data_IF_807863847180
#
_entry.id   IF_807863847180
#
_cell.length_a   1.000
_cell.length_b   1.000
_cell.length_c   1.000
_cell.angle_alpha   90.00
_cell.angle_beta   90.00
_cell.angle_gamma   90.00
#
_symmetry.space_group_name_H-M   'P 1'
#
loop_
_entity.id
_entity.type
_entity.pdbx_description
1 polymer ?
#
# COMPACT_ATOMS: atom_id res chain seq x y z
N UNK A 1 5.62 18.30 -9.38
CA UNK A 1 6.00 19.75 -10.15
C UNK A 1 6.55 19.23 -11.39
N UNK A 2 6.12 20.71 -12.54
CA UNK A 2 6.57 20.66 -13.69
C UNK A 2 7.59 20.93 -13.98
N UNK A 3 9.52 20.06 -14.25
CA UNK A 3 10.50 20.40 -14.38
C UNK A 3 10.96 20.15 -15.14
N UNK A 4 11.26 21.44 -16.07
CA UNK A 4 11.85 21.20 -17.67
C UNK A 4 12.87 20.59 -17.74
N UNK A 5 12.94 19.74 -18.59
CA UNK A 5 13.83 18.66 -18.77
C UNK A 5 14.68 19.49 -19.88
N UNK A 6 16.36 19.74 -20.27
CA UNK A 6 17.01 19.90 -21.26
C UNK A 6 16.75 18.85 -22.53
N UNK A 7 16.39 19.88 -23.93
CA UNK A 7 16.64 18.77 -24.99
C UNK A 7 14.98 18.34 -24.86
N UNK A 8 14.12 17.93 -23.90
CA UNK A 8 12.78 17.59 -24.24
C UNK A 8 12.13 18.77 -25.15
N UNK A 9 11.10 18.40 -25.92
CA UNK A 9 10.49 18.70 -27.02
C UNK A 9 9.30 19.85 -25.63
N UNK A 10 9.29 19.70 -24.82
CA UNK A 10 7.99 20.29 -23.82
C UNK A 10 9.06 21.54 -23.12
N UNK A 11 10.66 21.72 -23.01
CA UNK A 11 11.08 22.85 -22.98
C UNK A 11 11.39 24.09 -23.96
N UNK A 12 11.38 23.17 -25.70
CA UNK A 12 11.42 23.77 -26.58
C UNK A 12 10.23 24.57 -27.18
N UNK A 13 8.56 23.81 -26.93
CA UNK A 13 7.55 24.37 -26.96
C UNK A 13 6.74 25.48 -26.49
N UNK A 14 7.09 24.94 -25.19
CA UNK A 14 5.80 25.72 -24.02
C UNK A 14 6.95 26.83 -23.15
N UNK A 15 6.73 27.97 -23.85
CA UNK A 15 7.43 29.14 -23.32
C UNK A 15 6.27 29.40 -21.57
N UNK A 16 5.05 29.61 -22.58
CA UNK A 16 4.02 29.77 -21.71
C UNK A 16 3.73 28.87 -20.45
N UNK A 17 4.08 28.98 -19.30
CA UNK A 17 4.47 28.15 -18.18
C UNK A 17 3.53 28.47 -16.95
N UNK A 18 3.03 27.51 -16.05
CA UNK A 18 1.80 28.06 -15.28
C UNK A 18 2.29 28.63 -14.35
N UNK A 19 2.23 29.61 -13.41
CA UNK A 19 2.63 30.42 -12.01
C UNK A 19 3.13 29.19 -10.76
N UNK A 20 4.19 28.89 -10.20
CA UNK A 20 4.31 28.16 -9.68
C UNK A 20 3.17 27.75 -8.44
N UNK A 21 2.57 28.81 -7.55
CA UNK A 21 1.28 28.31 -7.09
C UNK A 21 0.84 27.95 -7.21
N UNK A 22 -0.10 28.17 -8.52
CA UNK A 22 -0.91 27.25 -9.35
C UNK A 22 -0.84 26.16 -9.14
N UNK A 23 0.68 25.79 -9.46
CA UNK A 23 1.25 24.28 -9.84
C UNK A 23 0.83 23.31 -8.32
N UNK A 24 1.56 23.98 -7.23
CA UNK A 24 1.33 23.56 -6.00
C UNK A 24 -0.11 23.51 -5.76
N UNK A 25 -0.76 24.59 -5.87
CA UNK A 25 -2.31 23.86 -5.47
C UNK A 25 -3.07 23.20 -5.98
N UNK A 26 -2.89 23.06 -7.72
CA UNK A 26 -3.42 22.26 -8.30
C UNK A 26 -2.92 20.92 -8.45
N UNK A 27 -1.54 20.36 -8.04
CA UNK A 27 -1.23 19.43 -6.84
C UNK A 27 -1.74 18.71 -5.87
N UNK A 28 -1.86 19.65 -4.95
CA UNK A 28 -2.56 19.68 -3.64
C UNK A 28 -3.93 19.42 -3.87
N UNK A 29 -4.50 19.61 -4.40
CA UNK A 29 -6.47 18.70 -4.86
C UNK A 29 -5.80 17.63 -5.52
N UNK A 30 -5.25 17.25 -6.60
CA UNK A 30 -4.83 15.91 -7.08
C UNK A 30 -4.62 15.06 -5.89
N UNK A 31 -3.42 15.41 -5.09
CA UNK A 31 -2.78 14.47 -4.28
C UNK A 31 -3.86 14.25 -3.01
N UNK A 32 -4.64 15.35 -2.39
CA UNK A 32 -5.90 15.14 -1.73
C UNK A 32 -6.94 13.96 -2.05
N UNK A 33 -7.48 14.55 -3.70
CA UNK A 33 -8.20 13.59 -4.11
C UNK A 33 -7.93 12.54 -4.31
N UNK A 34 -6.79 11.66 -4.60
CA UNK A 34 -5.99 11.07 -4.81
C UNK A 34 -5.78 9.90 -3.36
N UNK A 35 -5.78 10.92 -2.42
CA UNK A 35 -5.64 9.96 -0.97
C UNK A 35 -6.81 9.27 -0.68
N UNK A 36 -8.34 10.33 -0.80
CA UNK A 36 -9.22 9.75 -0.61
C UNK A 36 -9.45 8.71 -1.33
N UNK A 37 -9.53 8.42 -2.72
CA UNK A 37 -9.87 7.46 -3.60
C UNK A 37 -9.15 6.33 -3.12
N UNK A 38 -7.48 6.83 -2.63
CA UNK A 38 -6.60 5.43 -1.78
C UNK A 38 -7.17 4.68 -0.80
N UNK A 39 -7.31 5.41 0.13
CA UNK A 39 -7.99 4.82 1.54
C UNK A 39 -9.26 4.34 1.28
N UNK A 40 -10.53 4.95 0.77
CA UNK A 40 -11.72 4.42 0.49
C UNK A 40 -11.12 2.39 -0.66
N UNK A 41 -10.87 2.70 -0.83
CA UNK A 41 -9.86 1.82 -2.24
C UNK A 41 -9.01 0.76 -1.08
N UNK A 42 -8.33 0.74 -0.26
CA UNK A 42 -7.64 0.21 0.45
C UNK A 42 -9.21 -0.45 1.83
N UNK A 43 -9.71 0.41 2.35
CA UNK A 43 -10.81 -0.23 3.27
C UNK A 43 -11.49 -0.95 2.72
N UNK A 44 -11.83 -1.44 1.62
CA UNK A 44 -12.41 -2.58 0.78
C UNK A 44 -11.35 -3.54 0.68
N UNK A 45 -10.41 -3.62 1.37
CA UNK A 45 -9.47 -4.93 1.27
C UNK A 45 -9.82 -5.54 3.11
N UNK A 46 -10.44 -4.50 3.93
CA UNK A 46 -10.58 -4.70 5.40
C UNK A 46 -10.88 -6.22 5.80
N UNK A 47 -10.98 -7.09 6.15
CA UNK A 47 -11.24 -8.40 6.48
C UNK A 47 -10.97 -9.55 5.25
N UNK A 48 -10.01 -9.30 4.57
CA UNK A 48 -9.35 -10.04 3.47
C UNK A 48 -8.00 -10.55 4.51
N UNK A 49 -7.94 -11.98 3.51
CA UNK A 49 -6.36 -12.20 3.79
C UNK A 49 -5.70 -11.75 2.72
N UNK A 50 -4.57 -11.60 2.54
CA UNK A 50 -3.76 -11.14 1.71
C UNK A 50 -2.20 -12.04 2.14
N UNK A 51 -1.14 -12.62 0.63
CA UNK A 51 -0.34 -13.14 0.36
C UNK A 51 0.25 -11.74 0.50
N UNK A 52 1.73 -11.50 1.14
CA UNK A 52 2.60 -10.48 1.70
C UNK A 52 3.73 -11.15 1.51
N UNK A 53 5.13 -10.91 0.61
CA UNK A 53 6.39 -10.94 0.88
C UNK A 53 6.60 -10.24 1.93
N UNK A 54 7.51 -10.42 2.66
CA UNK A 54 7.80 -9.83 3.93
C UNK A 54 9.16 -8.94 3.46
N UNK A 55 9.40 -7.65 3.50
CA UNK A 55 10.98 -7.31 2.96
C UNK A 55 11.32 -6.70 3.83
N UNK A 56 10.86 -6.63 5.10
CA UNK A 56 11.64 -5.92 6.48
C UNK A 56 11.30 -5.60 7.72
N UNK A 57 11.72 -4.62 8.33
CA UNK A 57 11.34 -3.95 9.35
C UNK A 57 10.38 -3.04 9.23
N UNK A 58 9.45 -2.82 10.04
CA UNK A 58 8.39 -1.65 9.79
C UNK A 58 8.76 -0.69 10.00
N UNK A 59 8.64 0.51 9.22
CA UNK A 59 9.11 1.70 9.64
C UNK A 59 7.84 2.41 10.61
N UNK A 60 7.36 2.02 11.08
CA UNK A 60 6.32 2.30 12.41
C UNK A 60 6.86 1.70 13.93
N UNK A 61 7.90 0.74 13.73
CA UNK A 61 8.62 -0.17 14.59
C UNK A 61 7.69 -1.19 15.61
N UNK A 62 7.75 -0.94 16.57
CA UNK A 62 7.48 -1.84 17.89
C UNK A 62 6.79 -3.00 17.72
N UNK A 63 8.15 -3.95 16.95
CA UNK A 63 7.97 -5.47 16.54
C UNK A 63 7.25 -6.05 15.41
N UNK A 64 7.20 -4.52 14.84
CA UNK A 64 6.47 -4.64 13.27
C UNK A 64 7.01 -5.23 12.23
N UNK A 65 7.26 -5.60 11.24
CA UNK A 65 7.70 -6.32 10.15
C UNK A 65 6.45 -5.99 9.15
N UNK A 66 7.06 -5.09 8.04
CA UNK A 66 6.22 -4.96 6.57
C UNK A 66 6.61 -5.52 5.05
N UNK A 67 5.71 -6.09 4.41
CA UNK A 67 5.84 -6.95 3.81
C UNK A 67 5.17 -6.28 2.19
N UNK A 68 4.59 -6.72 1.02
CA UNK A 68 3.92 -6.14 -0.03
C UNK A 68 3.06 -7.64 -0.62
N UNK A 69 2.28 -6.59 -0.99
CA UNK A 69 1.28 -7.94 -1.14
C UNK A 69 1.31 -7.90 -3.29
N UNK A 70 0.87 -8.85 -4.07
CA UNK A 70 1.01 -9.15 -5.68
C UNK A 70 0.34 -7.89 -5.83
N UNK A 71 -0.78 -7.07 -5.21
CA UNK A 71 -0.46 -5.84 -6.54
C UNK A 71 0.27 -4.55 -5.48
N UNK A 72 1.22 -4.72 -4.95
CA UNK A 72 2.67 -4.00 -4.55
C UNK A 72 1.88 -3.35 -3.40
N UNK A 73 0.90 -3.71 -2.44
CA UNK A 73 0.09 -2.61 -0.91
C UNK A 73 1.37 -3.02 -0.25
N UNK A 74 1.32 -1.96 0.42
CA UNK A 74 2.20 -2.06 1.71
C UNK A 74 1.73 -2.76 2.84
N UNK A 75 2.16 -3.62 3.72
CA UNK A 75 0.83 -4.05 4.88
C UNK A 75 2.01 -4.35 5.72
N UNK A 76 1.15 -3.81 7.27
CA UNK A 76 2.13 -3.63 8.77
C UNK A 76 1.59 -4.71 9.28
N UNK A 77 2.38 -5.60 9.76
CA UNK A 77 1.83 -6.68 10.72
C UNK A 77 2.90 -7.16 11.69
N UNK A 78 2.51 -7.13 12.86
CA UNK A 78 3.29 -7.80 13.98
C UNK A 78 3.95 -9.33 13.94
N UNK A 79 5.20 -9.32 13.68
CA UNK A 79 5.42 -10.40 13.65
C UNK A 79 7.37 -10.46 13.95
N UNK A 80 7.84 -11.68 13.78
CA UNK A 80 9.29 -11.64 13.98
C UNK A 80 10.06 -11.40 12.67
N UNK A 81 11.22 -10.82 12.86
CA UNK A 81 12.55 -10.00 11.60
C UNK A 81 12.40 -11.37 10.88
N UNK A 82 12.65 -12.66 11.49
CA UNK A 82 13.12 -14.10 11.01
C UNK A 82 12.37 -14.23 9.50
N UNK A 83 10.73 -13.72 9.46
CA UNK A 83 10.35 -13.72 8.30
C UNK A 83 10.61 -12.89 6.93
N UNK A 84 11.40 -12.32 7.41
CA UNK A 84 12.23 -11.33 5.77
C UNK A 84 12.28 -12.53 4.61
N UNK A 85 12.15 -12.00 3.99
CA UNK A 85 12.14 -13.29 2.18
C UNK A 85 10.97 -14.30 1.62
N UNK A 86 10.06 -14.27 3.50
CA UNK A 86 9.27 -15.09 3.28
C UNK A 86 7.87 -14.86 2.75
N UNK A 87 7.36 -15.28 2.37
CA UNK A 87 5.76 -15.08 1.90
C UNK A 87 4.83 -15.54 2.98
N UNK A 88 4.39 -14.49 3.86
CA UNK A 88 2.74 -15.11 4.62
C UNK A 88 1.49 -14.54 4.57
N UNK A 89 0.71 -15.14 5.07
CA UNK A 89 -0.58 -14.69 5.08
C UNK A 89 -1.04 -13.73 6.07
N UNK A 90 -1.58 -12.37 5.76
CA UNK A 90 -2.45 -11.46 6.78
C UNK A 90 -3.38 -11.01 6.45
N UNK A 91 -4.20 -11.23 7.73
CA UNK A 91 -5.40 -10.94 7.62
C UNK A 91 -5.74 -9.32 8.05
N UNK A 92 -6.08 -9.05 6.54
CA UNK A 92 -6.23 -7.19 7.14
C UNK A 92 -7.32 -6.67 7.59
N UNK A 93 -6.78 -5.57 9.28
CA UNK A 93 -7.36 -5.16 9.96
C UNK A 93 -8.08 -4.05 9.87
N UNK A 94 -7.25 -2.92 9.22
CA UNK A 94 -7.30 -1.68 9.01
C UNK A 94 -6.53 -0.86 7.39
N UNK A 95 -7.06 -0.20 7.54
CA UNK A 95 -6.54 0.41 6.01
C UNK A 95 -5.88 2.11 6.27
N UNK A 96 -4.66 2.84 5.87
CA UNK A 96 -4.73 4.08 5.62
C UNK A 96 -4.55 3.92 4.27
N UNK A 97 -4.39 5.93 3.66
CA UNK A 97 -4.15 5.63 1.83
C UNK A 97 -2.93 5.43 2.00
N UNK A 98 -2.11 4.50 2.40
CA UNK A 98 -0.73 4.48 1.85
C UNK A 98 -0.77 2.98 2.27
N UNK A 99 -1.05 2.43 3.33
CA UNK A 99 -0.95 1.14 3.77
C UNK A 99 -1.88 0.49 3.93
N UNK A 100 -1.77 -0.77 4.48
CA UNK A 100 -2.51 -1.72 5.22
C UNK A 100 -2.10 -2.02 6.68
N UNK A 101 -2.65 -2.36 7.68
CA UNK A 101 -2.18 -3.00 9.10
C UNK A 101 -3.38 -4.62 8.95
N UNK A 102 -2.91 -5.10 9.44
CA UNK A 102 -2.91 -6.76 9.67
C UNK A 102 -2.31 -7.30 10.67
N UNK A 103 -2.87 -8.90 10.66
CA UNK A 103 -2.45 -9.76 11.80
C UNK A 103 -2.30 -11.18 10.61
N UNK A 104 -0.49 -11.55 11.43
CA UNK A 104 -0.37 -13.03 10.48
C UNK A 104 -0.93 -13.93 11.16
N UNK A 105 -1.62 -14.79 9.94
CA UNK A 105 -2.23 -15.84 9.91
C UNK A 105 -1.44 -17.30 9.76
N UNK A 106 -1.83 -18.39 11.13
CA UNK A 106 -1.07 -19.43 11.17
C UNK A 106 -1.66 -20.82 9.77
N UNK A 107 -1.17 -21.15 9.73
CA UNK A 107 -1.64 -22.60 8.45
C UNK A 107 -3.00 -22.96 9.83
N UNK A 108 -3.16 -23.50 10.78
CA UNK A 108 -4.24 -23.84 11.70
C UNK A 108 -5.24 -22.74 11.68
N UNK A 109 -4.85 -21.62 11.50
CA UNK A 109 -6.37 -20.43 11.56
C UNK A 109 -6.64 -20.45 10.40
N UNK A 110 -5.57 -20.83 9.13
CA UNK A 110 -6.51 -21.06 7.46
C UNK A 110 -7.61 -21.91 7.24
N UNK A 111 -6.90 -23.29 7.68
CA UNK A 111 -7.50 -24.70 7.35
C UNK A 111 -9.15 -23.88 8.18
N UNK A 112 -8.96 -23.35 9.62
CA UNK A 112 -10.06 -23.14 10.38
C UNK A 112 -11.37 -22.31 9.75
N UNK A 113 -10.94 -21.47 9.17
CA UNK A 113 -11.56 -20.49 8.27
C UNK A 113 -11.74 -21.12 6.73
N UNK A 114 -11.36 -21.71 5.73
CA UNK A 114 -11.53 -22.23 4.87
C UNK A 114 -12.22 -23.33 5.34
N UNK A 115 -12.71 -24.12 6.46
CA UNK A 115 -13.70 -24.96 7.08
C UNK A 115 -15.00 -24.09 6.90
N UNK A 116 -14.92 -23.11 7.43
CA UNK A 116 -15.89 -21.92 8.32
C UNK A 116 -16.46 -21.37 7.16
N UNK A 117 -16.16 -21.31 5.95
CA UNK A 117 -16.59 -21.10 4.64
C UNK A 117 -16.88 -21.66 3.65
N UNK A 118 -17.08 -23.37 4.02
CA UNK A 118 -17.44 -24.17 3.23
C UNK A 118 -16.79 -24.32 1.59
N UNK A 119 -15.98 -23.97 1.59
CA UNK A 119 -14.90 -24.36 0.45
C UNK A 119 -14.52 -25.38 0.49
N UNK A 120 -14.74 -26.70 -0.08
CA UNK A 120 -13.81 -27.57 0.45
C UNK A 120 -13.61 -28.02 -1.23
N UNK A 121 -12.14 -28.55 -1.41
CA UNK A 121 -11.75 -29.08 -2.87
C UNK A 121 -12.30 -30.60 -3.01
#
# INVERSE_FOLDING_TARGET
MYSPRPQTVSTKLYTNDVPPELKKERLGRVLTLQSEISLRKNRESIGSIEEILVEGASKLGKGQIMGRTRSNRIVNVAGPEGLIGEFVSAKIMEATANSLLGELITKASIEKTINARGIAW
#
